data_IF_617987222057
#
_entry.id   IF_617987222057
#
_cell.length_a   1.000
_cell.length_b   1.000
_cell.length_c   1.000
_cell.angle_alpha   90.00
_cell.angle_beta   90.00
_cell.angle_gamma   90.00
#
_symmetry.space_group_name_H-M   'P 1'
#
loop_
_entity.id
_entity.type
_entity.pdbx_description
1 polymer ?
#
# COMPACT_ATOMS: atom_id res chain seq x y z
N UNK A 1 -0.26 0.43 -8.98
CA UNK A 1 -0.02 -0.09 -7.80
C UNK A 1 1.31 -0.43 -7.85
N UNK A 2 1.91 0.06 -6.54
CA UNK A 2 3.89 0.35 -6.36
C UNK A 2 3.36 -0.23 -4.99
N UNK A 3 4.56 -1.45 -5.00
CA UNK A 3 4.77 -1.97 -3.68
C UNK A 3 6.03 -1.34 -3.19
N UNK A 4 6.04 -0.64 -2.16
CA UNK A 4 7.99 -0.61 -1.46
C UNK A 4 8.06 -1.34 -0.22
N UNK A 5 9.50 -1.81 -0.56
CA UNK A 5 9.47 -3.15 0.83
C UNK A 5 11.19 -2.53 1.08
N UNK A 6 11.10 -2.49 2.40
CA UNK A 6 12.36 -2.09 2.80
C UNK A 6 12.91 -3.15 3.99
N UNK A 7 14.32 -3.29 3.90
CA UNK A 7 14.84 -4.58 4.90
C UNK A 7 16.18 -4.37 4.58
N UNK A 8 16.98 -3.94 6.00
CA UNK A 8 18.00 -3.77 5.93
C UNK A 8 18.97 -2.26 5.41
N UNK A 9 19.63 -1.98 4.47
CA UNK A 9 20.08 -0.81 4.18
C UNK A 9 19.43 -0.02 3.20
N UNK A 10 18.06 -0.52 2.57
CA UNK A 10 17.54 -0.10 1.36
C UNK A 10 16.26 -0.01 1.27
N UNK A 11 15.59 0.63 -0.25
CA UNK A 11 14.28 0.47 -0.22
C UNK A 11 13.90 -0.28 -1.58
N UNK A 12 13.22 -1.48 -1.79
CA UNK A 12 13.09 -1.76 -2.82
C UNK A 12 11.71 -1.18 -3.63
N UNK A 13 11.73 -0.93 -4.85
CA UNK A 13 10.47 -0.53 -5.46
C UNK A 13 9.82 -1.54 -6.29
N UNK A 14 8.77 -2.43 -6.77
CA UNK A 14 7.97 -3.07 -7.06
C UNK A 14 6.83 -1.92 -7.58
N UNK A 15 6.45 -2.55 -9.20
CA UNK A 15 5.54 -1.94 -10.02
C UNK A 15 5.17 -2.78 -10.70
N UNK A 16 3.60 -2.78 -10.70
CA UNK A 16 2.71 -4.17 -11.16
C UNK A 16 1.08 -3.42 -11.78
N UNK A 17 0.51 -3.74 -12.85
CA UNK A 17 -0.70 -3.42 -12.67
C UNK A 17 -1.63 -3.93 -11.32
N UNK A 18 -1.73 -5.00 -10.87
CA UNK A 18 -2.56 -5.85 -9.80
C UNK A 18 -1.71 -7.00 -8.97
N UNK A 19 -1.78 -7.02 -7.75
CA UNK A 19 -1.20 -7.66 -7.07
C UNK A 19 -1.71 -9.03 -7.45
N UNK A 20 -0.98 -10.41 -7.37
CA UNK A 20 -0.72 -11.79 -7.77
C UNK A 20 -0.20 -12.12 -7.02
N UNK A 21 -0.83 -13.51 -6.40
CA UNK A 21 0.03 -14.60 -5.61
C UNK A 21 1.65 -14.48 -5.35
N UNK A 22 2.23 -14.24 -6.72
CA UNK A 22 4.00 -13.92 -6.01
C UNK A 22 4.51 -12.93 -5.49
N UNK A 23 3.59 -11.86 -5.47
CA UNK A 23 3.75 -10.64 -4.55
C UNK A 23 3.85 -11.43 -2.92
N UNK A 24 3.32 -11.89 -2.81
CA UNK A 24 3.53 -12.51 -1.56
C UNK A 24 5.09 -13.11 -1.00
N UNK A 25 5.52 -14.01 -2.60
CA UNK A 25 7.02 -14.03 -2.13
C UNK A 25 8.19 -13.00 -2.30
N UNK A 26 7.48 -12.00 -2.78
CA UNK A 26 8.09 -10.26 -2.52
C UNK A 26 8.53 -9.90 -1.35
N UNK A 27 7.85 -10.21 -0.20
CA UNK A 27 7.65 -9.95 1.19
C UNK A 27 8.82 -10.42 2.01
N UNK A 28 9.21 -11.44 1.44
CA UNK A 28 10.19 -12.04 2.05
C UNK A 28 11.53 -11.44 2.41
N UNK A 29 12.01 -11.65 3.60
CA UNK A 29 12.95 -10.53 4.11
C UNK A 29 12.91 -9.16 4.37
N UNK A 30 11.64 -8.57 4.00
CA UNK A 30 11.31 -7.64 4.66
C UNK A 30 11.42 -7.03 5.93
N UNK A 31 11.46 -6.29 6.21
CA UNK A 31 10.97 -5.15 7.12
C UNK A 31 9.82 -4.65 7.43
N UNK A 32 9.70 -3.89 6.38
CA UNK A 32 8.75 -2.76 6.38
C UNK A 32 7.74 -2.90 5.04
N UNK A 33 6.62 -3.27 4.84
CA UNK A 33 6.21 -3.08 3.17
C UNK A 33 4.75 -1.82 3.25
N UNK A 34 5.39 -0.99 2.36
CA UNK A 34 4.12 -0.52 2.04
C UNK A 34 3.66 -0.56 0.32
N UNK A 35 2.00 -0.35 0.48
CA UNK A 35 2.02 -0.42 -0.90
C UNK A 35 0.70 0.70 -0.95
N UNK A 36 1.07 1.03 -2.37
CA UNK A 36 0.49 2.38 -2.59
C UNK A 36 -0.12 2.48 -4.12
N UNK A 37 -1.74 2.65 -3.89
CA UNK A 37 -2.31 2.40 -5.31
C UNK A 37 -3.19 3.86 -5.60
N UNK A 38 -3.78 3.84 -6.58
CA UNK A 38 -5.05 5.17 -6.94
C UNK A 38 -6.07 4.29 -6.17
N UNK A 39 -7.38 5.71 -6.09
CA UNK A 39 -8.09 5.18 -5.84
C UNK A 39 -9.48 5.76 -5.59
N UNK A 40 -10.60 6.00 -5.97
CA UNK A 40 -11.42 7.08 -6.70
C UNK A 40 -12.13 7.06 -5.53
N UNK A 41 -12.56 6.16 -4.37
CA UNK A 41 -13.49 5.92 -3.29
C UNK A 41 -12.41 6.66 -1.69
N UNK A 42 -11.25 6.75 -1.43
CA UNK A 42 -10.94 7.09 -0.81
C UNK A 42 -11.04 8.71 -0.50
N UNK A 43 -10.98 8.98 1.05
CA UNK A 43 -10.69 10.46 1.39
C UNK A 43 -9.41 11.23 0.80
N UNK A 44 -9.96 12.25 -0.18
CA UNK A 44 -9.13 13.38 -0.44
C UNK A 44 -8.03 13.89 0.77
N UNK A 45 -6.30 13.96 0.31
CA UNK A 45 -5.57 13.84 -1.28
C UNK A 45 -5.22 12.64 -0.72
N UNK A 46 -5.56 11.70 0.35
CA UNK A 46 -4.60 9.76 -0.08
C UNK A 46 -5.28 10.09 1.54
N UNK A 47 -4.92 8.33 1.99
CA UNK A 47 -5.42 7.45 3.17
C UNK A 47 -4.28 6.55 3.46
N UNK A 48 -4.00 6.67 4.41
CA UNK A 48 -3.15 5.96 5.03
C UNK A 48 -3.27 4.94 6.18
N UNK A 49 -3.19 3.72 5.93
CA UNK A 49 -3.75 2.69 6.96
C UNK A 49 -2.81 1.53 7.46
N UNK A 50 -2.55 0.92 8.48
CA UNK A 50 -1.99 0.07 8.52
C UNK A 50 -3.15 -1.70 8.07
N UNK A 51 -2.38 -2.58 7.77
CA UNK A 51 -3.12 -3.53 7.17
C UNK A 51 -2.82 -4.84 7.94
N UNK A 52 -3.54 -5.96 8.12
CA UNK A 52 -3.10 -7.20 8.33
C UNK A 52 -3.77 -7.93 7.50
N UNK A 53 -3.52 -9.25 7.79
CA UNK A 53 -3.82 -10.57 6.84
C UNK A 53 -5.41 -10.54 7.14
N UNK A 54 -5.62 -10.82 5.75
CA UNK A 54 -7.28 -11.42 5.88
C UNK A 54 -7.54 -12.00 4.53
N UNK A 55 -8.59 -13.33 4.39
CA UNK A 55 -8.99 -13.90 3.56
C UNK A 55 -9.82 -12.68 2.95
N UNK A 56 -9.50 -12.83 1.03
CA UNK A 56 -10.41 -12.43 0.38
C UNK A 56 -11.40 -12.97 -0.01
N UNK A 57 -12.66 -13.04 0.32
CA UNK A 57 -13.80 -13.40 0.27
C UNK A 57 -14.25 -13.43 -0.69
N UNK A 58 -14.04 -11.55 -1.89
CA UNK A 58 -15.26 -11.09 -2.73
C UNK A 58 -14.14 -10.94 -4.27
N UNK A 59 -13.11 -11.73 -4.40
CA UNK A 59 -12.63 -11.52 -5.46
C UNK A 59 -13.24 -12.36 -6.74
N UNK A 60 -13.18 -11.74 -7.57
CA UNK A 60 -14.35 -11.56 -9.29
C UNK A 60 -13.30 -11.96 -10.21
N UNK A 61 -11.81 -11.67 -9.58
CA UNK A 61 -11.04 -11.77 -11.14
C UNK A 61 -9.62 -12.04 -10.43
N UNK A 62 -8.31 -11.82 -11.27
CA UNK A 62 -7.06 -12.76 -10.58
C UNK A 62 -6.37 -11.91 -9.55
N UNK A 63 -7.06 -10.62 -9.29
CA UNK A 63 -6.48 -9.67 -8.43
C UNK A 63 -6.98 -9.64 -7.21
N UNK A 64 -5.38 -9.80 -6.10
CA UNK A 64 -5.35 -9.39 -4.80
C UNK A 64 -5.68 -8.56 -4.59
N UNK A 65 -6.67 -8.35 -3.04
CA UNK A 65 -6.45 -7.12 -2.18
C UNK A 65 -4.81 -7.54 -1.62
N UNK A 66 -4.38 -6.18 -1.29
CA UNK A 66 -3.12 -6.23 -0.19
C UNK A 66 -3.31 -6.87 1.08
N UNK A 67 -4.27 -6.99 1.70
CA UNK A 67 -4.42 -8.12 2.77
C UNK A 67 -4.25 -9.58 2.15
N UNK A 68 -5.16 -9.91 1.38
CA UNK A 68 -4.89 -11.26 1.04
C UNK A 68 -3.33 -11.63 0.40
N UNK A 69 -2.79 -10.38 -0.56
CA UNK A 69 -1.48 -11.10 -0.09
C UNK A 69 -0.62 -11.40 1.20
N UNK A 70 -1.03 -10.41 2.11
CA UNK A 70 -0.48 -10.46 3.52
C UNK A 70 -0.85 -12.31 3.98
N UNK A 71 -2.22 -12.35 3.86
CA UNK A 71 -2.66 -13.81 4.07
C UNK A 71 -1.95 -14.74 3.22
N UNK A 72 -1.77 -15.17 2.09
CA UNK A 72 -1.13 -15.82 1.38
C UNK A 72 0.00 -15.79 1.87
N UNK A 73 0.87 -14.92 2.34
CA UNK A 73 2.24 -14.59 2.90
C UNK A 73 2.32 -15.95 4.15
N UNK A 74 1.59 -15.55 5.26
CA UNK A 74 1.53 -16.65 6.29
C UNK A 74 1.29 -17.91 6.12
N UNK A 75 0.38 -17.95 5.15
CA UNK A 75 -0.01 -19.82 4.67
C UNK A 75 1.39 -20.55 4.10
N UNK A 76 1.99 -19.70 3.33
CA UNK A 76 3.10 -20.09 2.79
C UNK A 76 4.41 -20.10 3.48
N UNK A 77 4.30 -19.45 4.23
CA UNK A 77 5.63 -19.03 5.43
C UNK A 77 5.74 -19.65 6.66
N UNK A 78 4.29 -19.78 7.36
CA UNK A 78 4.06 -20.33 8.74
C UNK A 78 4.03 -19.53 9.81
N UNK A 79 4.25 -18.11 9.38
CA UNK A 79 4.98 -16.62 10.02
C UNK A 79 4.14 -15.69 9.98
N UNK A 80 4.04 -14.41 10.68
CA UNK A 80 3.27 -13.39 10.59
C UNK A 80 4.39 -12.58 9.14
N UNK A 81 3.29 -12.05 8.20
CA UNK A 81 4.07 -11.28 7.35
C UNK A 81 5.00 -10.06 7.96
N UNK A 82 5.99 -9.22 7.23
CA UNK A 82 6.52 -7.86 8.01
C UNK A 82 5.42 -7.14 7.99
N UNK A 83 5.28 -5.80 8.72
CA UNK A 83 4.71 -4.88 8.99
C UNK A 83 4.04 -4.04 8.05
N UNK A 84 2.69 -3.89 7.49
CA UNK A 84 2.32 -3.48 6.43
C UNK A 84 1.04 -2.68 6.14
N UNK A 85 1.57 -1.44 5.10
CA UNK A 85 0.54 -0.49 5.20
C UNK A 85 0.44 -0.14 4.35
N UNK A 86 -0.85 0.56 3.79
CA UNK A 86 -1.47 1.11 2.43
C UNK A 86 -1.52 2.86 2.18
N UNK A 87 -1.21 3.22 1.19
CA UNK A 87 -1.46 4.40 1.04
C UNK A 87 -2.13 4.56 -0.31
N UNK A 88 -3.68 4.63 0.05
CA UNK A 88 -4.33 4.98 -1.26
C UNK A 88 -4.03 6.55 -2.04
N UNK A 89 -4.14 7.03 -2.86
CA UNK A 89 -4.02 8.10 -3.49
C UNK A 89 -5.50 8.28 -4.40
N UNK A 90 -5.73 9.28 -3.97
CA UNK A 90 -7.48 9.98 -4.48
C UNK A 90 -6.80 10.51 -5.37
N UNK A 91 -7.58 9.71 -6.40
CA UNK A 91 -7.75 10.43 -8.07
C UNK A 91 -9.50 10.56 -8.21
N UNK A 92 -9.28 10.60 -9.36
CA UNK A 92 -10.86 11.18 -10.20
C UNK A 92 -10.55 10.43 -11.58
N UNK A 93 -12.15 10.38 -11.79
CA UNK A 93 -12.28 9.26 -13.16
C UNK A 93 -11.99 10.50 -14.10
N UNK A 94 -11.12 9.75 -14.98
CA UNK A 94 -10.75 10.18 -16.20
C UNK A 94 -11.30 9.22 -17.79
N UNK A 95 -11.48 9.63 -19.08
CA UNK A 95 -11.57 9.17 -19.90
C UNK A 95 -10.09 8.66 -20.43
N UNK A 96 -9.91 7.33 -21.64
CA UNK A 96 -8.76 7.40 -21.70
C UNK A 96 -7.81 7.93 -22.45
N UNK A 97 -6.86 8.26 -22.39
CA UNK A 97 -5.65 9.52 -22.98
C UNK A 97 -5.92 10.56 -22.29
N UNK A 98 -6.96 11.03 -21.14
CA UNK A 98 -6.54 12.18 -20.28
C UNK A 98 -5.63 12.27 -19.80
N UNK A 99 -5.18 13.59 -19.70
CA UNK A 99 -4.13 13.49 -18.47
C UNK A 99 -4.79 13.71 -16.83
N UNK A 100 -4.06 13.66 -16.48
CA UNK A 100 -4.58 13.61 -14.79
C UNK A 100 -5.44 15.17 -14.58
N UNK A 101 -6.48 15.06 -13.72
CA UNK A 101 -6.87 16.60 -13.39
C UNK A 101 -6.60 17.24 -12.21
N UNK A 102 -6.15 18.39 -12.27
CA UNK A 102 -5.68 19.53 -11.31
C UNK A 102 -6.08 18.94 -9.85
N UNK A 103 -7.34 18.26 -9.68
CA UNK A 103 -7.67 18.19 -8.60
C UNK A 103 -6.49 16.65 -8.25
N UNK A 104 -6.39 15.64 -8.89
CA UNK A 104 -5.96 14.46 -9.05
C UNK A 104 -4.16 14.79 -8.65
N UNK A 105 -3.77 15.59 -9.91
CA UNK A 105 -2.73 16.19 -9.58
C UNK A 105 -1.87 16.58 -8.27
N UNK A 106 -2.88 17.46 -7.68
CA UNK A 106 -2.77 18.12 -6.06
C UNK A 106 -2.80 17.09 -5.11
N UNK A 107 -3.62 15.81 -5.55
CA UNK A 107 -3.40 14.79 -3.97
C UNK A 107 -2.62 14.12 -4.46
N UNK A 108 -2.04 13.80 -5.44
CA UNK A 108 -0.84 12.92 -6.41
C UNK A 108 0.49 13.43 -5.32
N UNK A 109 0.38 14.95 -5.47
CA UNK A 109 2.01 15.34 -4.92
C UNK A 109 2.13 15.79 -3.09
N UNK A 110 0.42 16.02 -2.67
CA UNK A 110 0.27 15.23 -1.60
C UNK A 110 0.59 14.39 -0.98
N UNK A 111 0.55 13.22 -1.73
CA UNK A 111 0.90 11.90 -1.24
C UNK A 111 2.07 11.71 -1.43
N UNK A 112 2.93 11.86 -2.44
CA UNK A 112 4.01 11.41 -3.08
C UNK A 112 5.23 12.58 -1.84
N UNK A 113 4.73 13.62 -1.50
CA UNK A 113 5.48 14.23 -0.12
C UNK A 113 5.74 13.86 1.30
N UNK A 114 4.33 13.07 1.29
CA UNK A 114 3.95 12.07 2.17
C UNK A 114 5.21 11.07 2.66
N UNK A 115 5.15 9.86 1.06
CA UNK A 115 5.67 8.86 1.26
C UNK A 115 7.08 9.19 1.23
N UNK A 116 7.55 10.53 0.64
CA UNK A 116 8.86 10.46 1.36
C UNK A 116 8.96 10.99 2.71
N UNK A 117 8.27 11.27 2.75
CA UNK A 117 8.55 11.26 5.04
C UNK A 117 8.64 10.22 5.31
N UNK A 118 7.42 9.05 5.08
CA UNK A 118 7.77 7.29 5.27
C UNK A 118 8.57 7.14 4.78
N UNK A 119 9.61 6.97 3.81
CA UNK A 119 10.84 6.43 3.23
C UNK A 119 11.64 7.02 3.82
N UNK A 120 12.03 7.93 4.28
CA UNK A 120 13.05 8.80 5.18
C UNK A 120 12.89 8.39 6.86
N UNK A 121 12.03 7.70 6.95
CA UNK A 121 11.63 7.23 8.30
C UNK A 121 10.85 6.35 8.89
N UNK A 122 11.89 5.01 7.94
CA UNK A 122 11.18 3.89 8.12
C UNK A 122 11.27 3.19 9.22
N UNK A 123 10.23 3.52 9.99
CA UNK A 123 9.83 3.04 11.59
C UNK A 123 8.45 2.26 11.26
N UNK A 124 8.66 0.68 11.55
CA UNK A 124 7.10 0.47 12.01
C UNK A 124 6.02 1.08 13.13
N UNK A 125 6.78 1.33 14.07
CA UNK A 125 5.83 1.98 15.22
C UNK A 125 5.66 3.26 15.00
N UNK A 126 6.35 4.23 14.10
CA UNK A 126 6.26 5.16 13.62
C UNK A 126 4.97 5.61 12.89
N UNK A 127 5.44 4.37 12.40
CA UNK A 127 4.39 4.29 10.79
C UNK A 127 2.78 4.26 11.66
N UNK A 128 2.58 2.95 12.30
CA UNK A 128 1.51 3.06 12.71
C UNK A 128 1.08 3.92 13.84
N UNK A 129 1.67 4.52 14.58
CA UNK A 129 1.27 6.18 15.09
C UNK A 129 0.76 6.93 14.23
N UNK A 130 1.64 6.56 12.80
CA UNK A 130 0.88 7.90 12.29
C UNK A 130 -0.57 7.66 11.59
N UNK A 131 -0.61 6.16 11.11
CA UNK A 131 -2.12 5.82 10.62
C UNK A 131 -3.24 5.94 11.76
N UNK A 132 -2.96 5.33 12.82
CA UNK A 132 -3.95 5.57 13.85
C UNK A 132 -4.26 7.03 14.58
N UNK A 133 -3.12 7.91 14.40
CA UNK A 133 -3.93 9.80 14.44
C UNK A 133 -4.27 10.65 13.43
N UNK A 134 -4.69 10.02 12.43
CA UNK A 134 -5.49 10.41 11.77
C UNK A 134 -6.30 9.90 11.21
N UNK A 135 -6.96 9.04 12.16
CA UNK A 135 -8.33 8.71 12.60
C UNK A 135 -8.72 7.34 11.41
N UNK A 136 -8.17 7.21 10.64
CA UNK A 136 -8.33 5.91 10.09
C UNK A 136 -8.07 4.50 10.44
N UNK A 137 -8.90 3.63 10.20
CA UNK A 137 -9.21 2.38 10.41
C UNK A 137 -7.86 1.61 10.14
N UNK A 138 -7.29 0.96 11.40
CA UNK A 138 -6.08 -0.02 11.71
C UNK A 138 -7.03 -1.13 11.10
N UNK A 139 -6.55 -2.17 9.90
CA UNK A 139 -7.49 -3.20 9.67
C UNK A 139 -6.20 -4.38 9.33
#
# INVERSE_FOLDING_TARGET
LWMLGGGGKGVELLTDFQLQIEHAVDLEGRALVLFVDASVSCPPPYQFVQLRPARDTSYTSHALSPTAVLHVYEQINGVSPPPAFSLAIRGERFELGESLSPGAEANLATALEFAGRLVTQRDAEIWARIAGSRGWDVR
#
